data_IF_729928777541
#
_entry.id   IF_729928777541
#
_cell.length_a   1.000
_cell.length_b   1.000
_cell.length_c   1.000
_cell.angle_alpha   90.00
_cell.angle_beta   90.00
_cell.angle_gamma   90.00
#
_symmetry.space_group_name_H-M   'P 1'
#
loop_
_entity.id
_entity.type
_entity.pdbx_description
1 polymer ?
#
# COMPACT_ATOMS: atom_id res chain seq x y z
N UNK A 1 -31.57 13.03 20.94
CA UNK A 1 -30.69 12.39 20.21
C UNK A 1 -31.60 10.87 19.86
N UNK A 2 -31.63 10.45 19.25
CA UNK A 2 -32.41 9.18 18.99
C UNK A 2 -31.46 8.29 18.30
N UNK A 3 -31.07 6.75 18.72
CA UNK A 3 -30.35 5.89 18.12
C UNK A 3 -28.77 6.67 17.92
N UNK A 4 -27.97 7.73 18.31
CA UNK A 4 -26.71 8.63 18.37
C UNK A 4 -26.60 9.09 17.31
N UNK A 5 -27.87 9.62 16.97
CA UNK A 5 -28.11 10.68 15.79
C UNK A 5 -28.62 12.12 16.57
N UNK A 6 -28.53 13.10 16.46
CA UNK A 6 -28.72 14.05 16.55
C UNK A 6 -28.52 15.37 15.24
N UNK A 7 -29.81 15.71 14.94
CA UNK A 7 -29.34 17.06 13.75
C UNK A 7 -28.51 17.96 14.43
N UNK A 8 -27.42 18.91 13.24
CA UNK A 8 -26.71 19.96 13.46
C UNK A 8 -27.43 20.97 12.11
N UNK A 9 -27.70 21.86 13.06
CA UNK A 9 -27.78 22.99 11.88
C UNK A 9 -26.40 23.81 10.73
N UNK A 10 -26.00 23.82 9.93
CA UNK A 10 -24.90 24.56 9.36
C UNK A 10 -25.12 25.86 8.61
N UNK A 11 -24.51 27.06 8.51
CA UNK A 11 -24.88 28.15 8.33
C UNK A 11 -23.94 27.86 7.21
N UNK A 12 -23.85 28.96 5.71
CA UNK A 12 -23.49 28.66 4.40
C UNK A 12 -22.36 29.81 5.26
N UNK A 13 -21.05 29.09 4.87
CA UNK A 13 -19.33 29.74 4.82
C UNK A 13 -19.11 29.27 6.82
N UNK A 14 -19.67 28.60 7.28
CA UNK A 14 -19.64 28.33 9.10
C UNK A 14 -19.04 27.74 9.02
N UNK A 15 -18.28 27.89 10.69
CA UNK A 15 -17.64 26.55 11.20
C UNK A 15 -18.60 25.97 12.65
N UNK A 16 -19.54 25.00 12.63
CA UNK A 16 -19.87 24.34 13.67
C UNK A 16 -18.87 23.20 14.59
N UNK A 17 -18.92 23.60 15.51
CA UNK A 17 -18.54 22.39 16.68
C UNK A 17 -19.69 21.63 18.00
N UNK A 18 -18.86 20.72 17.62
CA UNK A 18 -19.92 19.86 18.54
C UNK A 18 -19.13 19.04 19.56
N UNK A 19 -19.64 19.21 20.66
CA UNK A 19 -18.82 18.56 22.15
C UNK A 19 -19.82 17.63 22.86
N UNK A 20 -19.12 16.24 22.73
CA UNK A 20 -19.95 15.53 23.29
C UNK A 20 -19.13 15.25 24.80
N UNK A 21 -19.85 15.77 25.92
CA UNK A 21 -19.36 15.37 27.25
C UNK A 21 -19.82 14.51 27.91
N UNK A 22 -18.39 13.51 28.54
CA UNK A 22 -18.89 12.39 29.65
C UNK A 22 -18.57 10.99 28.95
N UNK A 23 -18.22 11.20 27.70
CA UNK A 23 -17.66 9.26 26.87
C UNK A 23 -16.37 9.23 27.21
N UNK A 24 -16.31 7.99 27.72
CA UNK A 24 -15.33 7.01 27.62
C UNK A 24 -15.42 6.55 25.48
N UNK A 25 -14.10 7.18 24.59
CA UNK A 25 -14.14 7.12 23.64
C UNK A 25 -13.44 5.15 23.57
N UNK A 26 -14.28 4.64 22.78
CA UNK A 26 -13.53 3.13 22.39
C UNK A 26 -12.31 3.35 21.35
N UNK A 27 -11.04 3.25 21.92
CA UNK A 27 -10.20 3.47 20.42
C UNK A 27 -9.64 2.43 19.88
N UNK A 28 -10.78 1.79 19.61
CA UNK A 28 -9.92 0.00 18.90
C UNK A 28 -8.45 0.90 17.73
N UNK A 29 -8.76 2.03 17.11
CA UNK A 29 -7.50 1.86 16.01
C UNK A 29 -6.25 3.19 16.66
N UNK A 30 -6.50 4.08 17.09
CA UNK A 30 -5.59 4.56 18.04
C UNK A 30 -4.43 3.25 18.43
N UNK A 31 -4.42 2.49 19.46
CA UNK A 31 -3.74 1.70 20.53
C UNK A 31 -2.98 0.72 19.17
N UNK A 32 -3.67 0.18 17.45
CA UNK A 32 -2.98 -0.52 16.82
C UNK A 32 -2.18 -0.18 16.27
N UNK A 33 -2.14 1.53 15.68
CA UNK A 33 -1.37 1.96 14.99
C UNK A 33 -0.23 2.88 15.46
N UNK A 34 -0.57 3.13 16.57
CA UNK A 34 0.67 4.09 17.75
C UNK A 34 1.82 3.02 18.20
N UNK A 35 1.48 1.75 18.75
CA UNK A 35 2.62 0.96 18.74
C UNK A 35 3.32 0.50 18.02
N UNK A 36 4.53 0.95 18.94
CA UNK A 36 5.86 0.90 17.59
C UNK A 36 6.25 -0.71 17.94
N UNK A 37 6.06 -1.00 16.47
CA UNK A 37 6.58 -2.39 15.68
C UNK A 37 8.38 -1.98 15.62
N UNK A 38 8.96 -3.05 15.50
CA UNK A 38 10.13 -2.97 15.15
C UNK A 38 10.61 -2.66 13.50
N UNK A 39 10.77 -2.13 13.29
CA UNK A 39 10.85 -1.28 11.38
C UNK A 39 11.64 -2.47 10.63
N UNK A 40 11.37 -2.80 9.41
CA UNK A 40 12.21 -3.43 8.45
C UNK A 40 13.57 -2.58 8.18
N UNK A 41 14.77 -3.11 7.99
CA UNK A 41 15.95 -2.02 7.95
C UNK A 41 15.77 -1.95 6.45
N UNK A 42 15.54 -2.78 5.47
CA UNK A 42 15.59 -2.76 3.98
C UNK A 42 14.09 -2.72 3.62
N UNK A 43 13.21 -1.59 4.14
CA UNK A 43 11.77 -1.22 3.62
C UNK A 43 11.77 -0.53 2.32
N UNK A 44 12.96 0.02 1.91
CA UNK A 44 12.67 0.22 0.24
C UNK A 44 13.45 -0.20 -0.35
N UNK A 45 12.91 -0.25 -1.51
CA UNK A 45 13.66 -0.91 -2.94
C UNK A 45 13.33 0.06 -4.27
N UNK A 46 14.28 0.03 -4.59
CA UNK A 46 14.72 1.02 -6.28
C UNK A 46 15.27 0.55 -6.92
N UNK A 47 15.06 -0.10 -8.13
CA UNK A 47 15.34 -0.77 -9.21
C UNK A 47 16.67 -0.19 -9.89
N UNK A 48 18.25 -0.34 -10.82
CA UNK A 48 19.02 0.41 -11.00
C UNK A 48 18.94 1.37 -11.98
N UNK A 49 17.62 1.12 -12.84
CA UNK A 49 17.51 1.85 -13.63
C UNK A 49 16.10 2.60 -13.39
N UNK A 50 15.77 2.45 -12.03
CA UNK A 50 15.17 3.53 -11.14
C UNK A 50 13.49 3.13 -12.28
N UNK A 51 12.92 2.42 -12.64
CA UNK A 51 11.65 2.16 -13.40
C UNK A 51 10.55 1.16 -12.32
N UNK A 52 10.98 0.47 -11.49
CA UNK A 52 10.52 -0.08 -10.44
C UNK A 52 11.35 0.25 -8.94
N UNK A 53 10.14 0.48 -8.23
CA UNK A 53 10.08 1.05 -6.79
C UNK A 53 9.08 0.00 -6.07
N UNK A 54 9.45 -0.52 -4.78
CA UNK A 54 9.24 -1.15 -3.83
C UNK A 54 9.05 -0.23 -2.40
N UNK A 55 7.57 -0.30 -1.76
CA UNK A 55 8.32 -0.18 -0.13
C UNK A 55 7.36 -1.11 0.58
N UNK A 56 7.72 -1.08 1.97
CA UNK A 56 7.20 -1.94 3.34
C UNK A 56 6.27 -0.72 4.19
N UNK A 57 4.87 -0.79 3.66
CA UNK A 57 3.80 0.00 4.58
C UNK A 57 3.50 -0.45 5.83
N UNK A 58 3.93 -0.39 6.67
CA UNK A 58 3.75 -1.18 8.05
C UNK A 58 2.66 -0.22 8.95
N UNK A 59 1.61 -0.49 9.02
CA UNK A 59 0.76 0.35 9.80
C UNK A 59 0.63 -0.75 11.08
N UNK A 60 1.41 -1.20 12.34
CA UNK A 60 1.50 -1.79 13.38
C UNK A 60 0.96 -3.04 13.57
N UNK A 61 -0.12 -3.54 13.86
CA UNK A 61 -1.23 -4.74 13.97
C UNK A 61 -2.22 -4.62 13.13
N UNK A 62 -2.34 -3.51 12.33
CA UNK A 62 -3.68 -3.14 11.52
C UNK A 62 -3.22 -3.51 10.40
N UNK A 63 -2.42 -3.22 9.66
CA UNK A 63 -2.10 -3.87 8.24
C UNK A 63 -0.17 -3.68 7.96
N UNK A 64 0.07 -4.70 7.34
CA UNK A 64 1.51 -4.53 6.80
C UNK A 64 1.54 -4.95 5.03
N UNK A 65 1.68 -4.37 4.23
CA UNK A 65 1.58 -4.65 3.02
C UNK A 65 3.10 -4.06 2.41
N UNK A 66 3.86 -4.81 1.09
CA UNK A 66 4.35 -4.52 0.43
C UNK A 66 3.62 -3.80 -0.93
N UNK A 67 4.24 -2.62 -1.29
CA UNK A 67 3.39 -1.75 -2.32
C UNK A 67 4.98 -1.31 -3.63
N UNK A 68 4.35 -2.07 -4.36
CA UNK A 68 5.25 -2.00 -6.10
C UNK A 68 4.76 -1.24 -6.60
N UNK A 69 5.62 -0.23 -7.42
CA UNK A 69 4.85 0.42 -8.40
C UNK A 69 6.01 0.65 -9.55
N UNK A 70 5.78 1.08 -10.54
CA UNK A 70 6.19 1.47 -11.97
C UNK A 70 6.43 2.81 -12.30
N UNK A 71 7.77 3.52 -12.55
CA UNK A 71 7.53 4.80 -13.43
C UNK A 71 7.24 4.72 -14.68
N UNK A 72 7.27 3.55 -15.36
CA UNK A 72 6.55 3.62 -16.90
C UNK A 72 5.04 3.44 -17.04
N UNK A 73 4.66 4.06 -17.78
CA UNK A 73 3.69 4.18 -18.88
C UNK A 73 2.58 3.24 -19.56
N UNK A 74 1.75 3.48 -19.86
CA UNK A 74 0.77 3.02 -20.79
C UNK A 74 1.17 3.47 -22.55
N UNK A 75 2.08 4.15 -22.84
CA UNK A 75 2.54 4.03 -23.93
C UNK A 75 3.59 3.29 -24.63
N UNK A 76 3.83 2.54 -23.31
CA UNK A 76 5.62 1.88 -23.37
C UNK A 76 5.27 0.29 -23.43
N UNK A 77 3.84 -0.08 -22.15
CA UNK A 77 3.57 -0.99 -21.55
C UNK A 77 2.39 -1.73 -22.34
N UNK A 78 2.19 -2.82 -22.37
CA UNK A 78 0.29 -3.20 -22.33
C UNK A 78 0.15 -3.84 -20.31
N UNK A 79 1.25 -4.81 -19.64
CA UNK A 79 1.20 -4.98 -18.96
C UNK A 79 2.00 -5.25 -17.83
N UNK A 80 2.08 -5.54 -16.67
CA UNK A 80 3.08 -5.81 -16.36
C UNK A 80 2.67 -7.15 -15.25
N UNK A 81 3.81 -8.02 -14.70
CA UNK A 81 3.52 -9.21 -14.03
C UNK A 81 4.35 -9.02 -12.74
N UNK A 82 3.78 -8.93 -11.71
CA UNK A 82 4.64 -9.19 -10.06
C UNK A 82 4.58 -10.94 -10.15
N UNK A 83 5.70 -11.73 -9.99
CA UNK A 83 5.94 -13.14 -9.86
C UNK A 83 7.17 -13.18 -8.38
N UNK A 84 6.15 -13.94 -7.41
CA UNK A 84 6.86 -14.41 -6.46
C UNK A 84 7.44 -15.91 -5.77
N UNK A 85 7.44 -16.58 -5.19
CA UNK A 85 7.40 -18.07 -5.20
C UNK A 85 5.54 -18.53 -5.18
N UNK A 86 4.97 -17.79 -4.75
CA UNK A 86 3.55 -18.59 -3.75
C UNK A 86 2.68 -17.73 -4.97
N UNK A 87 2.90 -16.67 -5.50
CA UNK A 87 1.75 -15.57 -5.86
C UNK A 87 2.62 -14.82 -7.32
N UNK A 88 1.41 -14.76 -8.09
CA UNK A 88 1.65 -14.27 -9.57
C UNK A 88 0.28 -13.28 -10.05
N UNK A 89 0.57 -11.66 -9.76
CA UNK A 89 -0.44 -10.96 -10.05
C UNK A 89 0.32 -10.16 -11.13
N UNK A 90 -0.65 -9.99 -12.27
CA UNK A 90 -0.70 -9.39 -13.34
C UNK A 90 -1.78 -8.04 -13.65
N UNK A 91 -1.35 -7.20 -14.01
CA UNK A 91 -1.37 -5.32 -14.40
C UNK A 91 -1.85 -4.92 -15.63
N UNK A 92 -2.86 -4.83 -16.55
CA UNK A 92 -3.13 -4.47 -17.63
C UNK A 92 -3.10 -2.73 -17.94
N UNK A 93 -3.43 -2.06 -16.31
CA UNK A 93 -3.89 -1.22 -16.60
C UNK A 93 -3.27 0.03 -16.12
N UNK A 94 -2.69 0.69 -16.71
CA UNK A 94 -2.08 2.22 -15.99
C UNK A 94 -2.77 3.26 -14.80
N UNK A 95 -2.30 3.18 -13.66
CA UNK A 95 -0.61 2.76 -12.80
C UNK A 95 -1.02 1.42 -12.80
N UNK A 96 0.85 1.23 -13.20
CA UNK A 96 0.89 -0.68 -12.99
C UNK A 96 1.55 -0.62 -11.47
N UNK A 97 0.71 -0.77 -10.61
CA UNK A 97 1.17 -1.27 -9.25
C UNK A 97 0.65 -2.51 -8.19
N UNK A 98 0.74 -2.57 -7.48
CA UNK A 98 0.97 -4.00 -6.96
C UNK A 98 0.32 -3.83 -5.08
N UNK A 99 -0.40 -4.07 -4.31
CA UNK A 99 -0.22 -4.29 -2.91
C UNK A 99 -0.36 -5.59 -2.81
N UNK A 100 0.50 -5.89 -2.37
CA UNK A 100 0.48 -7.45 -1.88
C UNK A 100 0.58 -7.60 -0.24
N UNK A 101 -0.22 -8.26 0.41
CA UNK A 101 -0.04 -8.40 1.72
C UNK A 101 0.94 -9.10 2.46
N UNK A 102 1.56 -8.82 3.51
CA UNK A 102 2.93 -9.21 4.01
C UNK A 102 2.29 -10.02 5.55
N UNK A 103 2.36 -11.18 5.37
CA UNK A 103 2.33 -12.25 6.73
C UNK A 103 3.17 -11.35 7.92
N UNK A 104 2.08 -12.03 9.04
CA UNK A 104 3.20 -11.84 9.95
C UNK A 104 4.01 -12.57 10.80
N UNK A 105 4.84 -11.57 11.24
CA UNK A 105 6.42 -13.09 10.81
C UNK A 105 7.51 -13.09 9.83
N UNK A 106 7.11 -12.65 8.65
CA UNK A 106 7.70 -12.58 6.99
C UNK A 106 8.68 -11.73 7.34
N UNK A 107 9.92 -12.63 7.00
CA UNK A 107 11.64 -11.89 7.10
C UNK A 107 11.65 -10.95 5.93
N UNK A 108 11.24 -11.39 4.85
CA UNK A 108 11.19 -10.87 3.48
C UNK A 108 9.68 -10.73 2.20
N UNK A 109 9.82 -9.60 1.73
CA UNK A 109 9.23 -9.87 0.50
C UNK A 109 10.18 -10.08 -1.04
N UNK A 110 10.14 -11.28 -1.50
CA UNK A 110 10.68 -11.67 -2.73
C UNK A 110 9.88 -11.73 -3.98
N UNK A 111 10.27 -11.44 -5.20
CA UNK A 111 9.78 -11.16 -6.51
C UNK A 111 10.17 -10.70 -7.70
N UNK A 112 10.06 -10.81 -9.03
CA UNK A 112 10.69 -10.36 -10.12
C UNK A 112 9.40 -9.59 -10.79
N UNK A 113 9.27 -8.62 -11.83
CA UNK A 113 8.83 -7.89 -12.43
C UNK A 113 8.34 -7.96 -13.73
N UNK A 114 8.18 -8.47 -14.60
CA UNK A 114 7.91 -9.17 -15.75
C UNK A 114 7.36 -8.07 -16.50
N UNK A 115 7.30 -6.92 -17.34
CA UNK A 115 6.56 -5.99 -18.31
C UNK A 115 6.01 -6.77 -19.40
N UNK A 116 5.02 -6.46 -20.20
CA UNK A 116 5.03 -7.13 -21.77
C UNK A 116 4.41 -5.24 -22.66
N UNK A 117 5.72 -5.50 -23.59
CA UNK A 117 6.02 -3.53 -24.33
C UNK A 117 4.84 -4.03 -25.46
N UNK A 118 4.31 -2.84 -25.83
CA UNK A 118 3.36 -2.27 -26.26
C UNK A 118 3.69 -3.58 -28.14
N UNK A 119 4.29 -4.05 -28.02
CA UNK A 119 5.02 -5.18 -29.46
C UNK A 119 4.73 -6.40 -28.92
N UNK A 120 4.48 -6.73 -27.78
CA UNK A 120 3.55 -8.05 -27.34
C UNK A 120 5.26 -8.62 -26.32
N UNK A 121 6.52 -8.25 -26.80
CA UNK A 121 7.57 -8.87 -25.78
C UNK A 121 7.94 -8.51 -24.70
N UNK A 122 8.02 -9.76 -23.86
CA UNK A 122 8.30 -9.38 -22.17
C UNK A 122 9.93 -8.83 -22.18
N UNK A 123 9.96 -7.74 -21.31
CA UNK A 123 10.76 -7.02 -20.33
C UNK A 123 10.98 -7.19 -19.27
N UNK A 124 12.37 -7.92 -18.87
CA UNK A 124 12.70 -8.14 -17.73
C UNK A 124 13.02 -7.13 -17.04
N UNK A 125 12.08 -6.20 -15.74
CA UNK A 125 12.71 -5.40 -15.31
C UNK A 125 13.56 -5.69 -13.64
N UNK A 126 13.78 -6.82 -13.13
CA UNK A 126 14.61 -6.93 -12.08
C UNK A 126 14.06 -7.77 -10.99
N UNK A 127 14.66 -8.22 -9.99
CA UNK A 127 14.03 -8.81 -8.49
C UNK A 127 13.94 -7.94 -7.78
N UNK A 128 12.98 -7.56 -6.87
CA UNK A 128 12.73 -7.10 -5.49
C UNK A 128 13.12 -7.61 -4.57
N UNK A 129 13.61 -6.82 -3.12
CA UNK A 129 13.72 -7.28 -2.37
C UNK A 129 13.51 -6.28 -0.98
N UNK A 130 12.71 -6.70 -0.58
CA UNK A 130 12.03 -6.08 0.92
C UNK A 130 12.52 -7.12 1.99
N UNK A 131 13.75 -6.28 3.19
CA UNK A 131 14.03 -7.50 4.12
C UNK A 131 13.80 -6.84 5.82
N UNK A 132 13.80 -7.47 6.58
CA UNK A 132 13.57 -6.97 7.95
C UNK A 132 14.86 -6.91 8.39
#
# INVERSE_FOLDING_TARGET
MMNGKFPVTVSPNGITAVIIEGVAPIVDFQDKILRKTEAWKHDYFESKDGKVRAMLLNMGNFSRTAYIYLTEDDRTLSAVTFKSADLQLTDESYPFEFTIPVKAGAEQVKGSIIATGKNGQPINLGDILLKK
#
